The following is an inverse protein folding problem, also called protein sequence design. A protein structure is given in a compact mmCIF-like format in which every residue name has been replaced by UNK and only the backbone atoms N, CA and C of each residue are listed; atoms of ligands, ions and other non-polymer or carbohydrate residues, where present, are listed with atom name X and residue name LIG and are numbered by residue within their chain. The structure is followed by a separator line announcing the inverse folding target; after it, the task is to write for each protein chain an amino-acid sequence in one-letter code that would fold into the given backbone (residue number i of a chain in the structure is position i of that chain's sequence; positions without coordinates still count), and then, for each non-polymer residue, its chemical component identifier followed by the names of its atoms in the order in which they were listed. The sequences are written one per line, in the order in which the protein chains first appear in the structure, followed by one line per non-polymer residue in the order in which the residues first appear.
data_IF_594205992496
#
_entry.id   IF_594205992496
#
_cell.length_a   1.000
_cell.length_b   1.000
_cell.length_c   1.000
_cell.angle_alpha   90.00
_cell.angle_beta   90.00
_cell.angle_gamma   90.00
#
_symmetry.space_group_name_H-M   'P 1'
#
loop_
_entity.id
_entity.type
_entity.pdbx_description
1 polymer ?
#
# COMPACT_ATOMS: atom_id res chain seq x y z
N UNK A 1 -14.04 -2.49 -14.94
CA UNK A 1 -12.48 -2.00 -14.38
C UNK A 1 -12.80 -1.67 -12.06
N UNK A 2 -13.97 -0.75 -12.41
CA UNK A 2 -14.40 -0.01 -11.38
C UNK A 2 -14.92 -1.49 -10.23
N UNK A 3 -15.40 -2.50 -10.76
CA UNK A 3 -15.77 -3.84 -9.86
C UNK A 3 -14.73 -4.47 -9.12
N UNK A 4 -13.63 -4.71 -10.52
CA UNK A 4 -12.48 -5.48 -10.12
C UNK A 4 -11.40 -4.75 -8.97
N UNK A 5 -11.94 -3.66 -8.75
CA UNK A 5 -10.84 -2.57 -8.06
C UNK A 5 -11.80 -3.16 -6.37
N UNK A 6 -13.09 -3.24 -6.68
CA UNK A 6 -13.98 -3.11 -5.47
C UNK A 6 -13.56 -4.59 -4.90
N UNK A 7 -13.68 -5.99 -6.09
CA UNK A 7 -13.23 -7.65 -5.75
C UNK A 7 -11.81 -7.56 -4.89
N UNK A 8 -10.73 -6.40 -5.46
CA UNK A 8 -9.28 -6.49 -4.90
C UNK A 8 -9.60 -6.05 -3.52
N UNK A 9 -10.10 -4.89 -3.26
CA UNK A 9 -10.34 -4.19 -1.92
C UNK A 9 -10.77 -5.68 -0.76
N UNK A 10 -12.09 -6.09 -1.40
CA UNK A 10 -13.09 -6.98 -0.39
C UNK A 10 -11.93 -7.77 -0.42
N UNK A 11 -11.23 -9.11 -1.10
CA UNK A 11 -10.04 -9.97 -1.24
C UNK A 11 -9.00 -9.25 -0.28
N UNK A 12 -8.40 -8.06 -0.07
CA UNK A 12 -7.60 -7.50 0.55
C UNK A 12 -8.01 -7.91 2.54
N UNK A 13 -9.26 -7.21 2.52
CA UNK A 13 -9.91 -7.16 4.04
C UNK A 13 -10.08 -8.05 4.40
N UNK A 14 -11.16 -9.13 3.89
CA UNK A 14 -11.57 -9.98 4.16
C UNK A 14 -10.95 -11.68 3.38
N UNK A 15 -10.13 -11.27 2.94
CA UNK A 15 -9.92 -12.88 1.93
C UNK A 15 -8.49 -13.89 2.76
N UNK A 16 -8.42 -15.04 2.61
CA UNK A 16 -7.31 -15.73 2.99
C UNK A 16 -5.95 -15.16 3.19
N UNK A 17 -4.70 -15.25 3.86
CA UNK A 17 -3.39 -15.30 3.64
C UNK A 17 -2.67 -15.14 2.47
N UNK A 18 -3.14 -15.48 1.53
CA UNK A 18 -2.75 -16.10 0.04
C UNK A 18 -3.68 -15.02 -1.08
N UNK A 19 -5.09 -14.61 -0.34
CA UNK A 19 -5.88 -13.99 -1.16
C UNK A 19 -5.47 -12.79 -1.36
N UNK A 20 -5.05 -12.24 0.14
CA UNK A 20 -4.42 -10.96 0.60
C UNK A 20 -3.29 -10.32 0.07
N UNK A 21 -2.03 -11.08 -0.08
CA UNK A 21 -1.06 -11.31 -0.80
C UNK A 21 -0.68 -10.63 -2.10
N UNK A 22 -1.94 -12.09 -3.17
CA UNK A 22 -2.15 -11.70 -4.35
C UNK A 22 -2.91 -10.58 -4.95
N UNK A 23 -3.78 -10.01 -3.93
CA UNK A 23 -4.80 -8.98 -3.97
C UNK A 23 -3.87 -7.83 -4.07
N UNK A 24 -2.68 -7.29 -2.93
CA UNK A 24 -1.87 -6.36 -2.61
C UNK A 24 -0.76 -6.63 -3.83
N UNK A 25 -0.26 -7.68 -4.71
CA UNK A 25 0.69 -7.45 -6.07
C UNK A 25 -0.21 -7.11 -7.05
N UNK A 26 -1.51 -7.63 -7.35
CA UNK A 26 -2.61 -7.40 -8.30
C UNK A 26 -2.71 -5.38 -8.19
N UNK A 27 -3.55 -5.05 -6.74
CA UNK A 27 -3.50 -3.63 -6.66
C UNK A 27 -2.09 -2.82 -7.08
N UNK A 28 -0.88 -3.04 -6.59
CA UNK A 28 0.98 -2.77 -7.17
C UNK A 28 0.96 -2.79 -8.74
N UNK A 29 -0.24 -3.87 -9.21
CA UNK A 29 0.45 -3.76 -10.52
C UNK A 29 -0.79 -2.75 -11.77
N UNK A 30 -1.76 -2.57 -10.95
CA UNK A 30 -2.90 -2.28 -11.51
C UNK A 30 -2.94 -0.32 -11.24
N UNK A 31 -2.43 -0.12 -10.24
CA UNK A 31 -2.07 1.45 -9.77
C UNK A 31 -1.35 2.14 -10.65
N UNK A 32 -0.15 1.46 -11.06
CA UNK A 32 0.68 1.66 -12.45
C UNK A 32 0.01 1.87 -13.77
N UNK A 33 -0.62 1.32 -14.22
CA UNK A 33 -1.33 0.42 -15.49
C UNK A 33 -2.80 1.48 -15.50
N UNK A 34 -3.31 2.34 -14.32
CA UNK A 34 -4.44 2.86 -14.59
C UNK A 34 -5.06 4.39 -13.51
N UNK A 35 -3.95 5.29 -13.97
CA UNK A 35 -3.75 6.14 -12.97
C UNK A 35 -5.17 7.17 -12.91
N UNK A 36 -6.13 7.22 -14.10
CA UNK A 36 -7.77 7.93 -14.15
C UNK A 36 -8.65 7.30 -13.42
N UNK A 37 -8.48 6.03 -13.32
CA UNK A 37 -9.36 5.22 -12.71
C UNK A 37 -8.98 5.10 -10.84
N UNK A 38 -7.71 5.44 -10.45
CA UNK A 38 -7.02 5.08 -9.05
C UNK A 38 -7.51 6.48 -8.26
N UNK A 39 -7.13 7.64 -9.23
CA UNK A 39 -7.59 9.06 -8.51
C UNK A 39 -8.09 8.85 -7.20
N UNK A 40 -10.08 8.67 -8.24
CA UNK A 40 -11.13 8.84 -6.58
C UNK A 40 -10.97 7.62 -5.68
N UNK A 41 -10.38 6.40 -5.87
CA UNK A 41 -10.43 5.64 -5.26
C UNK A 41 -9.29 5.69 -4.40
N UNK A 42 -8.47 6.62 -4.34
CA UNK A 42 -7.30 6.91 -2.99
C UNK A 42 -7.32 6.77 -1.96
N UNK A 43 -8.51 7.45 -1.24
CA UNK A 43 -8.72 7.20 0.15
C UNK A 43 -9.20 5.90 0.33
N UNK A 44 -10.36 5.12 -0.28
CA UNK A 44 -10.74 3.58 0.01
C UNK A 44 -9.50 2.81 0.32
N UNK A 45 -8.53 3.05 -0.99
CA UNK A 45 -7.08 2.13 -1.26
C UNK A 45 -6.57 2.23 -0.05
N UNK A 46 -6.00 3.39 0.66
CA UNK A 46 -5.36 3.53 1.65
C UNK A 46 -6.20 2.74 2.50
N UNK A 47 -7.11 2.84 2.88
CA UNK A 47 -7.81 2.63 4.52
C UNK A 47 -8.31 1.19 4.25
N UNK A 48 -7.83 0.20 3.05
CA UNK A 48 -7.35 -1.13 2.81
C UNK A 48 -6.10 -1.12 3.33
N UNK A 49 -5.22 -0.42 2.82
CA UNK A 49 -3.59 -0.76 2.74
C UNK A 49 -3.06 -0.65 4.40
N UNK A 50 -3.37 0.67 5.20
CA UNK A 50 -2.81 0.92 6.04
C UNK A 50 -3.31 -0.61 7.09
N UNK A 51 -4.21 -1.11 7.79
CA UNK A 51 -4.06 -2.26 8.52
C UNK A 51 -3.26 -3.35 7.84
N UNK A 52 -3.03 -3.25 6.54
CA UNK A 52 -1.98 -5.05 6.38
C UNK A 52 -0.63 -4.72 6.52
N UNK A 53 -0.15 -3.27 6.70
CA UNK A 53 0.77 -2.97 6.78
C UNK A 53 1.83 -3.43 8.03
N UNK A 54 1.11 -4.15 9.03
CA UNK A 54 1.35 -4.81 10.02
C UNK A 54 0.81 -6.04 10.20
N UNK A 55 0.77 -6.69 8.81
CA UNK A 55 0.58 -7.97 8.46
C UNK A 55 1.32 -9.06 8.92
N UNK A 56 0.91 -10.04 9.78
CA UNK A 56 1.77 -11.35 10.15
C UNK A 56 2.60 -12.26 8.98
N UNK A 57 2.01 -11.88 8.02
CA UNK A 57 2.50 -12.32 6.43
C UNK A 57 3.72 -11.51 6.26
N UNK A 58 5.16 -11.71 5.84
CA UNK A 58 5.89 -10.47 5.81
C UNK A 58 5.75 -10.47 4.46
N UNK A 59 5.20 -11.29 3.60
CA UNK A 59 4.93 -11.09 2.06
C UNK A 59 3.96 -10.20 1.68
N UNK A 60 2.87 -10.38 2.62
CA UNK A 60 1.73 -9.78 2.16
C UNK A 60 1.87 -7.95 2.56
N UNK A 61 2.80 -7.90 3.98
CA UNK A 61 3.05 -6.33 4.42
C UNK A 61 3.78 -6.02 3.03
N UNK A 62 5.34 -6.62 2.40
CA UNK A 62 6.02 -6.17 1.84
C UNK A 62 5.04 -5.62 0.21
N UNK A 63 4.29 -6.42 0.02
CA UNK A 63 3.68 -6.21 -1.41
C UNK A 63 2.78 -4.98 -0.99
N UNK A 64 1.65 -4.70 0.57
CA UNK A 64 1.45 -3.39 0.21
C UNK A 64 2.04 -2.13 0.71
N UNK A 65 3.78 -2.19 0.89
CA UNK A 65 4.24 -1.00 1.21
C UNK A 65 4.74 -0.96 -0.16
N UNK A 66 4.65 -1.63 -0.96
CA UNK A 66 4.85 -1.32 -2.28
C UNK A 66 3.56 -0.60 -3.20
N UNK A 67 2.54 -1.34 -3.12
CA UNK A 67 1.59 -0.67 -3.60
C UNK A 67 0.95 1.31 -3.01
N UNK A 68 1.64 1.05 -1.89
CA UNK A 68 1.15 2.54 -1.13
C UNK A 68 1.70 3.39 -1.49
N UNK A 69 3.53 3.00 -1.71
CA UNK A 69 4.12 4.19 -2.35
C UNK A 69 4.04 4.12 -3.67
N UNK A 70 3.87 3.19 -4.12
CA UNK A 70 3.37 3.59 -6.05
C UNK A 70 1.53 4.14 -6.03
N UNK A 71 0.95 4.26 -4.82
CA UNK A 71 -0.22 5.24 -4.81
C UNK A 71 0.04 6.92 -4.32
N UNK A 72 1.18 6.78 -3.82
CA UNK A 72 1.32 8.05 -3.29
C UNK A 72 2.54 8.78 -4.21
N UNK A 73 3.22 8.23 -5.01
CA UNK A 73 3.95 8.71 -6.33
C UNK A 73 3.01 8.86 -7.32
N UNK A 74 1.85 8.65 -7.25
CA UNK A 74 0.77 8.39 -8.46
C UNK A 74 -0.35 9.94 -8.01
N UNK A 75 -0.81 9.71 -7.13
CA UNK A 75 -2.08 10.44 -6.48
C UNK A 75 -1.69 11.75 -6.01
N UNK A 76 -0.08 11.85 -5.26
CA UNK A 76 0.57 13.10 -4.77
C UNK A 76 -0.49 13.82 -3.63
N UNK A 77 -0.72 14.73 -3.15
CA UNK A 77 -1.97 15.20 -2.21
C UNK A 77 -2.69 14.73 -2.24
N UNK A 78 -3.46 14.50 -3.38
CA UNK A 78 -4.68 13.95 -3.66
C UNK A 78 -5.22 12.38 -3.58
N UNK A 79 -3.77 11.59 -3.13
CA UNK A 79 -3.63 10.18 -2.45
C UNK A 79 -4.97 10.13 -1.32
N UNK A 80 -5.50 11.37 -0.44
CA UNK A 80 -6.21 11.15 0.63
C UNK A 80 -5.81 11.07 1.88
N UNK A 81 -4.53 11.21 2.18
CA UNK A 81 -3.72 11.05 3.41
C UNK A 81 -4.10 11.79 4.30
N UNK A 82 -4.66 11.72 5.67
CA UNK A 82 -5.08 12.26 6.76
C UNK A 82 -3.66 12.57 7.39
N UNK A 83 -3.82 13.17 8.30
CA UNK A 83 -2.56 13.69 9.32
C UNK A 83 -2.24 12.34 9.80
N UNK A 84 -3.32 11.65 10.30
CA UNK A 84 -3.31 10.86 11.51
C UNK A 84 -2.58 8.94 10.76
N UNK A 85 -3.03 8.72 9.63
CA UNK A 85 -3.01 7.96 8.19
C UNK A 85 -1.39 8.47 8.20
N UNK A 86 -0.66 9.36 8.08
CA UNK A 86 0.38 9.30 8.08
C UNK A 86 1.57 9.12 8.94
N UNK A 87 1.31 9.51 10.17
CA UNK A 87 1.43 9.27 11.37
C UNK A 87 1.79 7.17 11.56
N UNK A 88 0.68 6.85 11.39
CA UNK A 88 0.43 5.32 11.02
C UNK A 88 1.64 5.04 10.33
N UNK A 89 1.59 5.45 8.88
CA UNK A 89 2.47 4.41 8.15
C UNK A 89 3.56 5.11 8.29
N UNK A 90 4.52 6.18 8.65
CA UNK A 90 5.39 6.21 9.05
C UNK A 90 6.11 5.08 10.04
N UNK A 91 5.15 5.18 11.11
CA UNK A 91 5.58 4.00 12.12
C UNK A 91 5.49 2.58 11.85
N UNK A 92 4.66 2.23 10.91
CA UNK A 92 5.04 1.07 10.08
C UNK A 92 6.42 0.99 9.21
N UNK A 93 6.45 2.24 8.09
CA UNK A 93 7.86 1.78 7.76
C UNK A 93 8.83 2.21 8.72
N UNK A 94 8.78 2.57 9.18
CA UNK A 94 10.56 2.55 10.52
C UNK A 94 10.25 1.20 11.16
N UNK A 95 9.44 0.49 11.45
CA UNK A 95 9.53 -0.88 11.82
C UNK A 95 9.85 -1.67 10.87
N UNK A 96 9.03 -2.02 9.90
CA UNK A 96 9.82 -2.85 8.45
C UNK A 96 10.81 -2.39 7.96
N UNK A 97 11.64 -1.14 8.05
CA UNK A 97 12.77 -1.33 7.72
C UNK A 97 14.10 -1.92 8.82
N UNK A 98 13.80 -1.74 10.02
CA UNK A 98 14.02 -2.50 11.25
C UNK A 98 13.76 -3.62 10.89
N UNK A 99 13.16 -4.33 10.83
CA UNK A 99 12.99 -5.98 10.22
C UNK A 99 13.78 -6.79 10.12
N UNK A 100 14.37 -7.72 10.38
CA UNK A 100 15.72 -8.00 10.43
C UNK A 100 15.62 -9.67 9.48
N UNK A 101 14.05 -10.33 9.86
CA UNK A 101 13.89 -11.11 9.45
C UNK A 101 12.73 -11.20 7.86
N UNK A 102 12.78 -9.99 7.11
CA UNK A 102 12.70 -10.15 6.07
C UNK A 102 13.25 -8.83 4.89
N UNK A 103 14.33 -9.57 4.26
CA UNK A 103 14.83 -8.33 3.35
C UNK A 103 13.69 -8.02 2.42
N UNK A 104 12.99 -8.62 1.74
CA UNK A 104 12.00 -8.13 0.82
C UNK A 104 11.28 -6.45 1.42
N UNK A 105 10.95 -6.99 2.55
CA UNK A 105 10.20 -5.93 3.99
C UNK A 105 10.79 -4.65 3.74
N UNK A 106 12.06 -5.23 4.56
CA UNK A 106 12.75 -3.48 4.38
C UNK A 106 12.97 -3.15 3.23
N UNK A 107 13.42 -3.50 2.10
CA UNK A 107 13.42 -3.13 0.73
C UNK A 107 12.19 -1.97 0.43
N UNK A 108 11.11 -3.08 0.36
CA UNK A 108 9.66 -2.46 -0.26
C UNK A 108 9.32 -1.07 0.76
N UNK A 109 9.85 -1.00 2.35
CA UNK A 109 9.49 -0.48 2.54
C UNK A 109 10.57 1.15 2.68
N UNK A 110 11.50 0.69 2.84
CA UNK A 110 12.32 1.70 2.19
C UNK A 110 12.57 2.56 0.70
N UNK A 111 11.99 1.93 -0.51
CA UNK A 111 11.10 2.05 -1.48
C UNK A 111 9.79 3.30 -1.41
N UNK A 112 8.93 2.41 -0.48
CA UNK A 112 7.66 3.52 0.02
C UNK A 112 8.15 4.66 0.29
N UNK A 113 8.72 4.81 1.42
CA UNK A 113 9.37 5.80 2.08
C UNK A 113 9.78 6.69 0.73
N UNK A 114 10.91 6.49 0.06
CA UNK A 114 11.55 7.30 -0.92
C UNK A 114 10.64 7.96 -1.32
N UNK A 115 9.90 7.20 -2.00
CA UNK A 115 8.23 7.51 -3.03
C UNK A 115 7.15 8.47 -2.22
N UNK A 116 7.50 8.44 -0.79
CA UNK A 116 6.02 9.55 -0.17
C UNK A 116 6.99 10.83 -0.14
N UNK A 117 8.34 10.68 0.32
CA UNK A 117 9.32 11.86 0.38
C UNK A 117 9.03 12.57 -0.90
N UNK A 118 9.14 11.87 -2.04
CA UNK A 118 8.98 12.56 -3.41
C UNK A 118 7.96 12.91 -3.63
N UNK A 119 6.84 12.77 -3.17
CA UNK A 119 5.69 12.69 -3.59
C UNK A 119 4.47 13.86 -3.40
N UNK A 120 5.72 13.53 -2.21
CA UNK A 120 4.88 15.30 -0.65
C UNK A 120 5.40 16.65 -1.37
N UNK A 121 6.35 16.85 -1.89
CA UNK A 121 7.20 17.91 -2.25
C UNK A 121 6.87 18.64 -3.98
#
# INVERSE_FOLDING_TARGET
LREHLTVLLTALEAGRKSDRSDSARLLGSFIPACPSLVAPFGPPILQALIPKLSDSNKRASADCFKALGLLVARGGAGAGFSREDEGEVMRELIAAIEDRGSRRRRFEAAVALSRITRGAG
#
